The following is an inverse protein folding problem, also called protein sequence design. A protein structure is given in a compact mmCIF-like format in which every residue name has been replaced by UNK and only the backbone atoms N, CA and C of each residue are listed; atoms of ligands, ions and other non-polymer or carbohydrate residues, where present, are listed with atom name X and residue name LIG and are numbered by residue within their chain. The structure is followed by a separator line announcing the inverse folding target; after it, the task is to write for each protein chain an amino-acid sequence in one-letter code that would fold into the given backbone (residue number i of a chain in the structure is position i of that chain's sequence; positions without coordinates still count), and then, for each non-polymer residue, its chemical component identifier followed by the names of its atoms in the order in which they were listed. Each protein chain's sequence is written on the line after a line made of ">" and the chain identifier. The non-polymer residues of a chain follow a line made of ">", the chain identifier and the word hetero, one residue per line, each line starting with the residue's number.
data_IF_061917329389
#
_entry.id   IF_061917329389
#
_cell.length_a   1.000
_cell.length_b   1.000
_cell.length_c   1.000
_cell.angle_alpha   90.00
_cell.angle_beta   90.00
_cell.angle_gamma   90.00
#
_symmetry.space_group_name_H-M   'P 1'
#
loop_
_entity.id
_entity.type
_entity.pdbx_description
1 polymer ?
#
# COMPACT_ATOMS: atom_id res chain seq x y z
N UNK A 1 -12.66 -3.63 4.82
CA UNK A 1 -11.77 -4.65 3.96
C UNK A 1 -10.89 -3.34 2.92
N UNK A 2 -10.99 -2.47 2.15
CA UNK A 2 -10.08 -2.15 1.59
C UNK A 2 -9.34 -0.86 1.89
N UNK A 3 -9.68 -0.20 3.33
CA UNK A 3 -8.54 0.12 4.28
C UNK A 3 -7.72 -0.51 4.65
N UNK A 4 -7.89 -1.66 5.46
CA UNK A 4 -7.44 -2.43 5.86
C UNK A 4 -5.84 -2.84 5.60
N UNK A 5 -6.02 -2.90 4.03
CA UNK A 5 -4.78 -3.40 2.97
C UNK A 5 -3.81 -2.10 2.79
N UNK A 6 -4.13 -0.74 2.94
CA UNK A 6 -3.12 0.29 3.02
C UNK A 6 -2.47 0.65 4.23
N UNK A 7 -1.13 1.07 3.52
CA UNK A 7 0.01 1.59 4.83
C UNK A 7 -1.07 2.07 5.61
N UNK A 8 -0.36 2.52 7.03
CA UNK A 8 -0.26 3.50 8.01
C UNK A 8 0.10 4.84 7.38
N UNK A 9 0.91 5.67 6.67
CA UNK A 9 0.91 6.24 5.65
C UNK A 9 0.21 6.60 4.62
N UNK A 10 -0.63 5.76 3.83
CA UNK A 10 -1.82 5.81 3.50
C UNK A 10 -3.11 6.54 4.20
N UNK A 11 -3.40 5.75 5.19
CA UNK A 11 -3.95 5.82 5.80
C UNK A 11 -3.89 7.41 6.53
N UNK A 12 -3.10 7.58 7.08
CA UNK A 12 -2.83 9.28 7.48
C UNK A 12 -2.99 10.17 6.85
N UNK A 13 -2.45 10.01 5.19
CA UNK A 13 -2.89 11.00 3.70
C UNK A 13 -4.45 11.10 3.58
N UNK A 14 -5.32 9.69 3.97
CA UNK A 14 -6.51 9.77 3.64
C UNK A 14 -7.56 10.82 4.62
N UNK A 15 -6.58 10.79 6.30
CA UNK A 15 -7.34 12.08 7.62
C UNK A 15 -6.92 13.00 7.19
N UNK A 16 -5.56 12.96 6.67
CA UNK A 16 -5.15 14.55 5.89
C UNK A 16 -5.92 15.21 4.86
N UNK A 17 -6.78 13.98 3.98
CA UNK A 17 -8.13 14.52 2.87
C UNK A 17 -8.91 15.22 3.07
N UNK A 18 -9.01 14.51 4.66
CA UNK A 18 -10.45 14.94 4.81
C UNK A 18 -10.84 16.06 5.74
N UNK A 19 -9.67 16.64 6.25
CA UNK A 19 -9.21 17.72 7.29
C UNK A 19 -9.18 18.85 6.10
N UNK A 20 -8.79 18.60 4.52
CA UNK A 20 -8.53 19.67 3.93
C UNK A 20 -10.41 20.37 2.64
N UNK A 21 -11.46 19.10 3.45
CA UNK A 21 -12.64 19.22 2.95
C UNK A 21 -13.19 20.74 3.94
N UNK A 22 -12.22 20.84 5.09
CA UNK A 22 -12.68 22.39 5.53
C UNK A 22 -12.75 23.71 4.81
N UNK A 23 -12.75 23.41 3.42
CA UNK A 23 -12.62 24.35 2.39
C UNK A 23 -14.37 24.73 1.97
N UNK A 24 -15.08 23.48 2.08
CA UNK A 24 -16.32 22.88 2.19
C UNK A 24 -17.63 24.07 3.19
N UNK A 25 -16.79 24.27 4.35
CA UNK A 25 -17.08 25.04 5.22
C UNK A 25 -17.84 26.80 4.97
N UNK A 26 -17.00 27.19 4.00
CA UNK A 26 -17.21 28.36 3.14
C UNK A 26 -18.52 28.10 2.15
N UNK A 27 -19.12 27.42 1.87
CA UNK A 27 -20.34 26.85 1.53
C UNK A 27 -21.69 27.03 1.84
N UNK A 28 -22.62 27.47 1.44
CA UNK A 28 -24.16 27.30 2.28
C UNK A 28 -24.57 25.81 1.64
N UNK A 29 -23.47 25.22 2.23
CA UNK A 29 -24.19 23.65 2.62
C UNK A 29 -23.68 22.72 4.27
N UNK A 30 -24.46 22.00 4.51
CA UNK A 30 -23.98 21.59 5.43
C UNK A 30 -23.95 19.67 5.10
N UNK A 31 -23.63 18.90 6.10
CA UNK A 31 -22.66 17.55 5.85
C UNK A 31 -22.33 16.91 7.30
N UNK A 32 -22.20 15.22 6.98
CA UNK A 32 -21.40 14.56 7.86
C UNK A 32 -20.33 13.94 7.40
N UNK A 33 -19.54 13.73 8.23
CA UNK A 33 -18.18 13.20 7.35
C UNK A 33 -18.20 11.70 8.30
N UNK A 34 -19.22 10.84 8.25
CA UNK A 34 -19.37 9.70 8.30
C UNK A 34 -18.93 8.73 7.26
N UNK A 35 -18.07 7.46 7.52
CA UNK A 35 -17.15 6.98 6.09
C UNK A 35 -18.86 6.72 5.38
N UNK A 36 -19.35 6.25 5.58
CA UNK A 36 -20.65 6.10 4.71
C UNK A 36 -20.96 7.33 3.32
N UNK A 37 -20.63 8.52 4.36
CA UNK A 37 -20.79 9.64 3.35
C UNK A 37 -19.79 10.02 2.38
N UNK A 38 -18.40 9.44 2.81
CA UNK A 38 -17.11 10.09 1.96
C UNK A 38 -16.71 8.98 1.14
N UNK A 39 -16.28 9.47 -0.22
CA UNK A 39 -15.51 8.95 -1.46
C UNK A 39 -14.53 9.36 -1.85
N UNK A 40 -13.75 8.19 -1.37
CA UNK A 40 -12.24 8.22 -1.85
C UNK A 40 -12.04 7.91 -3.39
N UNK A 41 -11.33 9.21 -4.06
CA UNK A 41 -11.03 8.83 -5.24
C UNK A 41 -9.68 7.85 -5.49
N UNK A 42 -9.44 7.69 -6.73
CA UNK A 42 -8.07 6.53 -7.39
C UNK A 42 -7.00 7.34 -6.45
N UNK A 43 -6.74 8.67 -6.32
CA UNK A 43 -5.70 10.02 -6.26
C UNK A 43 -6.02 10.21 -4.65
N UNK A 44 -6.85 9.16 -4.07
CA UNK A 44 -6.92 10.01 -2.56
C UNK A 44 -7.81 10.70 -1.84
N UNK A 45 -8.08 11.62 -2.85
CA UNK A 45 -9.35 12.58 -2.79
C UNK A 45 -9.75 11.99 -2.06
N UNK A 46 -10.82 13.19 -1.20
CA UNK A 46 -11.51 13.05 0.09
C UNK A 46 -12.85 13.38 -0.86
N UNK A 47 -14.07 13.11 -0.97
CA UNK A 47 -15.14 14.02 -1.55
C UNK A 47 -16.57 13.80 -0.86
N UNK A 48 -17.78 14.67 -0.69
CA UNK A 48 -18.90 14.05 0.30
C UNK A 48 -19.92 13.99 -0.84
N UNK A 49 -20.52 12.76 -0.23
CA UNK A 49 -21.64 12.32 -1.13
C UNK A 49 -22.58 12.83 -0.98
N UNK A 50 -23.44 13.33 -0.18
CA UNK A 50 -24.36 13.94 0.39
C UNK A 50 -24.26 15.23 1.37
N UNK A 51 -24.71 16.00 1.27
CA UNK A 51 -24.95 16.88 1.44
C UNK A 51 -26.50 17.84 1.69
N UNK A 52 -26.40 18.65 2.87
CA UNK A 52 -27.73 19.21 3.05
C UNK A 52 -27.78 20.83 2.98
N UNK A 53 -28.77 21.29 2.69
CA UNK A 53 -28.75 23.19 2.68
C UNK A 53 -29.31 23.26 4.03
N UNK A 54 -28.69 24.34 4.67
CA UNK A 54 -29.18 24.79 5.71
C UNK A 54 -30.31 25.57 5.97
N UNK A 55 -31.43 24.98 7.06
CA UNK A 55 -32.74 25.86 7.13
C UNK A 55 -33.61 25.24 5.95
N UNK A 56 -33.39 24.45 5.33
CA UNK A 56 -34.52 23.29 4.48
C UNK A 56 -34.15 21.57 4.87
N UNK A 57 -33.07 21.06 4.84
CA UNK A 57 -33.06 19.99 5.10
C UNK A 57 -32.29 19.60 6.96
N UNK A 58 -31.45 20.76 7.28
CA UNK A 58 -30.73 20.35 8.56
C UNK A 58 -31.53 22.04 9.46
N UNK A 59 -31.54 22.01 10.70
CA UNK A 59 -31.97 23.21 11.14
C UNK A 59 -30.48 24.30 11.04
N UNK A 60 -29.67 24.22 10.99
CA UNK A 60 -27.67 24.18 11.21
C UNK A 60 -26.53 24.46 10.20
N UNK A 61 -26.08 25.26 10.04
CA UNK A 61 -24.87 24.74 9.24
C UNK A 61 -24.06 23.85 10.26
N UNK A 62 -22.78 23.37 9.13
CA UNK A 62 -21.75 23.18 10.67
C UNK A 62 -20.64 24.06 10.66
N UNK A 63 -20.68 23.90 12.55
CA UNK A 63 -19.61 24.86 12.95
C UNK A 63 -18.04 24.05 12.88
N UNK A 64 -17.27 24.94 12.46
CA UNK A 64 -15.97 24.90 12.88
C UNK A 64 -15.49 23.55 14.12
N UNK A 65 -16.27 23.87 14.71
CA UNK A 65 -15.79 22.93 15.80
C UNK A 65 -16.39 21.45 15.47
N UNK A 66 -17.46 21.44 15.24
CA UNK A 66 -17.99 19.58 14.53
C UNK A 66 -17.36 19.42 13.77
N UNK A 67 -17.08 20.28 12.63
CA UNK A 67 -16.00 19.94 11.50
C UNK A 67 -14.89 19.68 11.99
N UNK A 68 -14.25 19.57 12.95
CA UNK A 68 -12.75 19.35 13.58
C UNK A 68 -13.10 17.55 14.11
N UNK A 69 -14.56 17.85 15.18
CA UNK A 69 -14.69 16.78 15.88
C UNK A 69 -15.22 15.25 15.09
N UNK A 70 -15.63 16.11 14.40
CA UNK A 70 -16.17 15.00 12.62
C UNK A 70 -14.83 14.35 12.36
N UNK A 71 -13.63 15.52 11.86
CA UNK A 71 -12.66 14.34 10.81
C UNK A 71 -11.44 14.14 11.90
N UNK A 72 -11.66 14.48 13.26
CA UNK A 72 -10.43 13.80 14.61
C UNK A 72 -11.48 12.08 14.57
N UNK A 73 -12.49 12.24 14.60
CA UNK A 73 -13.53 10.94 14.77
C UNK A 73 -13.48 10.04 13.56
N UNK A 74 -13.28 10.49 12.23
CA UNK A 74 -13.49 9.80 11.22
C UNK A 74 -11.56 9.27 11.35
N UNK A 75 -10.45 10.09 11.24
CA UNK A 75 -9.43 9.65 11.50
C UNK A 75 -9.13 8.27 12.58
N UNK A 76 -9.95 8.60 13.53
CA UNK A 76 -9.75 7.28 14.75
C UNK A 76 -10.18 5.72 13.77
N UNK A 77 -11.47 6.21 12.69
CA UNK A 77 -11.89 4.84 12.25
C UNK A 77 -11.32 4.35 11.36
N UNK A 78 -10.17 4.93 10.59
CA UNK A 78 -8.91 4.54 9.96
C UNK A 78 -8.41 3.59 10.49
N UNK A 79 -7.89 3.79 11.92
CA UNK A 79 -7.05 2.59 12.44
C UNK A 79 -7.38 2.05 13.70
N UNK A 80 -8.97 2.36 14.22
CA UNK A 80 -9.31 0.72 15.26
C UNK A 80 -10.64 0.91 14.62
N UNK A 81 -11.00 -0.10 14.23
CA UNK A 81 -12.48 -0.63 14.19
C UNK A 81 -13.33 -0.12 15.59
N UNK A 82 -13.81 1.18 15.15
CA UNK A 82 -14.90 1.37 15.52
C UNK A 82 -15.63 2.27 15.14
N UNK A 83 -16.86 1.92 15.98
CA UNK A 83 -17.96 3.00 15.12
C UNK A 83 -18.33 4.05 14.81
N UNK A 84 -18.25 5.19 14.23
CA UNK A 84 -18.14 7.12 14.01
C UNK A 84 -19.32 7.31 14.94
N UNK A 85 -20.48 6.83 14.94
CA UNK A 85 -21.33 7.33 15.72
C UNK A 85 -21.24 7.18 17.31
N UNK A 86 -20.61 6.23 17.58
CA UNK A 86 -20.56 6.17 19.18
C UNK A 86 -19.09 6.94 19.11
N UNK A 87 -18.26 7.06 18.43
CA UNK A 87 -16.94 8.13 18.62
C UNK A 87 -17.24 9.40 18.86
N UNK A 88 -18.32 10.15 18.03
CA UNK A 88 -18.55 11.15 17.77
C UNK A 88 -19.82 11.57 19.23
N UNK A 89 -19.99 10.56 19.42
CA UNK A 89 -21.28 10.85 20.71
C UNK A 89 -20.34 10.68 22.02
N UNK A 90 -19.22 10.01 21.88
CA UNK A 90 -18.26 10.67 23.14
C UNK A 90 -18.92 9.29 24.03
N UNK A 91 -19.34 8.15 23.38
CA UNK A 91 -19.57 7.04 24.21
C UNK A 91 -18.51 5.89 24.64
N UNK A 92 -17.18 6.14 23.94
CA UNK A 92 -16.09 5.12 24.21
C UNK A 92 -14.82 5.35 24.59
N UNK A 93 -14.91 4.96 25.50
CA UNK A 93 -13.04 5.07 26.11
C UNK A 93 -12.15 4.10 25.16
N UNK A 94 -10.97 4.94 24.69
CA UNK A 94 -10.08 4.61 23.90
C UNK A 94 -8.91 4.29 24.73
N UNK A 95 -8.38 2.90 25.22
CA UNK A 95 -7.48 2.49 25.87
C UNK A 95 -6.07 2.19 25.08
N UNK A 96 -6.74 2.04 23.64
CA UNK A 96 -5.37 1.84 22.84
C UNK A 96 -5.29 2.17 21.29
N UNK A 97 -4.79 3.43 21.49
CA UNK A 97 -4.65 4.31 20.39
C UNK A 97 -3.05 4.48 19.80
N UNK A 98 -2.66 4.84 19.02
CA UNK A 98 -1.66 5.04 18.30
C UNK A 98 -1.11 6.54 18.87
N UNK A 99 0.23 6.70 19.24
CA UNK A 99 0.49 7.66 19.82
C UNK A 99 0.29 8.85 18.89
N UNK A 100 -0.19 9.10 17.81
CA UNK A 100 -0.04 10.29 17.72
C UNK A 100 -1.65 10.62 17.26
N UNK A 101 -2.83 9.25 17.42
CA UNK A 101 -4.16 9.70 17.53
C UNK A 101 -4.72 10.32 19.22
N UNK A 102 -3.76 10.06 19.70
CA UNK A 102 -3.59 10.17 21.11
C UNK A 102 -3.34 12.34 20.71
N UNK A 103 -2.34 12.59 20.13
CA UNK A 103 -2.24 14.04 20.08
C UNK A 103 -3.00 14.47 19.23
N UNK A 104 -3.83 13.95 18.27
CA UNK A 104 -4.99 14.50 17.19
C UNK A 104 -5.88 14.77 18.15
N UNK A 105 -6.09 13.86 19.52
CA UNK A 105 -7.43 13.76 20.30
C UNK A 105 -7.59 15.60 20.87
N UNK A 106 -6.66 15.20 21.52
CA UNK A 106 -6.13 17.17 22.10
C UNK A 106 -6.03 18.35 21.63
N UNK A 107 -5.43 18.37 20.28
CA UNK A 107 -5.10 19.00 18.98
C UNK A 107 -6.77 20.09 19.60
N UNK A 108 -6.77 21.43 19.54
CA UNK A 108 -7.97 22.11 19.86
C UNK A 108 -8.71 22.85 18.86
N UNK A 109 -7.43 23.04 17.83
CA UNK A 109 -7.55 23.63 16.25
C UNK A 109 -7.11 22.58 15.09
N UNK A 110 -7.93 23.40 13.98
CA UNK A 110 -7.69 22.24 12.88
C UNK A 110 -6.17 22.25 12.52
N UNK A 111 -5.53 23.63 12.28
CA UNK A 111 -4.02 23.67 12.36
C UNK A 111 -3.13 22.82 12.99
N UNK A 112 -3.33 22.90 14.17
CA UNK A 112 -2.55 21.76 15.34
C UNK A 112 -3.17 20.28 14.21
N UNK A 113 -4.46 20.14 14.67
CA UNK A 113 -4.87 18.94 14.13
C UNK A 113 -4.05 18.44 12.97
N UNK A 114 -3.87 19.15 12.01
CA UNK A 114 -3.54 19.57 10.64
C UNK A 114 -1.67 18.57 10.55
N UNK A 115 -1.34 19.84 11.47
CA UNK A 115 0.05 19.62 12.02
C UNK A 115 0.09 18.18 12.93
N UNK A 116 0.10 17.75 13.60
CA UNK A 116 0.36 16.20 14.29
C UNK A 116 0.34 15.24 12.90
N UNK A 117 -1.10 15.43 12.03
CA UNK A 117 -1.34 14.62 11.27
C UNK A 117 -0.10 14.71 9.70
N UNK A 118 0.34 15.49 9.25
CA UNK A 118 1.71 15.57 8.63
C UNK A 118 2.99 15.20 9.33
N UNK A 119 3.60 15.64 10.74
CA UNK A 119 4.52 14.94 11.60
C UNK A 119 4.39 13.44 11.17
N UNK A 120 3.19 13.37 11.64
CA UNK A 120 2.84 11.65 11.52
C UNK A 120 2.74 10.82 10.42
N UNK A 121 2.83 11.24 9.45
CA UNK A 121 2.77 11.42 7.67
C UNK A 121 4.09 10.97 7.42
N UNK A 122 4.76 12.39 7.29
CA UNK A 122 6.63 11.82 7.32
C UNK A 122 6.93 10.84 7.99
N UNK A 123 6.68 11.11 9.19
CA UNK A 123 7.66 10.03 9.94
C UNK A 123 7.14 8.47 9.41
N UNK A 124 6.19 7.93 9.33
CA UNK A 124 5.57 7.04 8.76
C UNK A 124 5.86 5.93 7.35
N UNK A 125 6.10 7.27 6.64
CA UNK A 125 6.20 7.70 5.30
C UNK A 125 7.87 7.37 4.74
N UNK A 126 8.94 7.61 5.65
CA UNK A 126 10.16 7.38 5.73
C UNK A 126 10.77 5.98 6.82
N UNK A 127 9.54 5.80 7.39
CA UNK A 127 10.18 4.26 7.97
C UNK A 127 9.90 3.22 7.27
N UNK A 128 8.52 3.19 6.27
CA UNK A 128 7.79 2.46 5.30
C UNK A 128 8.87 2.35 3.83
N UNK A 129 9.23 3.75 3.48
CA UNK A 129 10.73 4.12 2.82
C UNK A 129 11.54 3.01 2.41
N UNK A 130 11.68 3.36 4.19
CA UNK A 130 13.34 2.46 4.41
C UNK A 130 12.84 0.81 4.31
N UNK A 131 11.87 0.59 5.21
CA UNK A 131 11.57 -1.18 4.90
C UNK A 131 11.31 -1.55 3.64
N UNK A 132 10.86 -0.88 2.77
CA UNK A 132 10.83 -1.63 0.94
C UNK A 132 12.06 -1.20 0.59
N UNK A 133 12.70 -0.93 0.62
CA UNK A 133 14.28 -0.59 0.34
C UNK A 133 15.23 -1.80 1.07
N UNK A 134 14.71 -1.73 2.19
CA UNK A 134 15.82 -3.12 2.62
C UNK A 134 15.12 -4.37 1.98
N UNK A 135 14.10 -4.38 1.91
CA UNK A 135 13.34 -5.81 1.23
C UNK A 135 13.54 -5.94 -0.58
N UNK A 136 14.27 -4.60 -1.28
CA UNK A 136 14.31 -4.87 -2.16
C UNK A 136 15.75 -5.40 -2.24
N UNK A 137 16.74 -4.99 -1.11
CA UNK A 137 17.43 -5.34 -1.32
C UNK A 137 17.93 -6.47 -1.24
N UNK A 138 17.44 -7.32 -0.07
CA UNK A 138 17.13 -8.66 -0.02
C UNK A 138 16.89 -9.38 -1.37
N UNK A 139 15.92 -8.88 -1.95
CA UNK A 139 15.40 -10.15 -3.00
C UNK A 139 16.20 -9.62 -4.63
N UNK A 140 16.98 -8.66 -4.37
CA UNK A 140 18.17 -8.22 -5.39
C UNK A 140 19.45 -8.93 -4.86
N UNK A 141 19.74 -9.41 -3.96
CA UNK A 141 20.69 -10.30 -3.37
C UNK A 141 20.69 -11.82 -3.56
N UNK A 142 19.12 -12.29 -3.61
CA UNK A 142 18.55 -14.05 -3.99
C UNK A 142 18.53 -13.82 -5.29
N UNK A 143 18.05 -12.63 -6.10
CA UNK A 143 17.87 -12.61 -7.70
C UNK A 143 19.52 -12.88 -8.24
N UNK A 144 20.20 -12.24 -7.39
CA UNK A 144 21.94 -12.54 -7.92
C UNK A 144 22.26 -14.07 -8.04
N UNK A 145 22.32 -14.10 -7.12
CA UNK A 145 22.61 -15.79 -6.36
C UNK A 145 21.84 -16.42 -7.04
N UNK A 146 20.65 -16.84 -7.43
CA UNK A 146 19.83 -17.64 -8.20
C UNK A 146 19.89 -17.81 -9.81
N UNK A 147 20.46 -16.66 -10.18
CA UNK A 147 20.72 -16.06 -11.59
C UNK A 147 22.56 -17.33 -11.70
N UNK A 148 23.29 -16.72 -10.46
CA UNK A 148 24.34 -17.28 -10.68
C UNK A 148 24.52 -18.77 -10.86
N UNK A 149 23.82 -19.21 -9.99
CA UNK A 149 23.30 -20.90 -9.98
C UNK A 149 22.78 -21.62 -11.29
N UNK A 150 22.00 -20.78 -11.70
CA UNK A 150 21.18 -21.31 -13.21
C UNK A 150 22.40 -20.76 -14.26
N UNK A 151 22.82 -20.40 -14.23
CA UNK A 151 24.08 -20.21 -15.39
C UNK A 151 25.54 -21.13 -15.17
N UNK A 152 25.84 -21.46 -13.68
CA UNK A 152 26.63 -22.54 -13.26
C UNK A 152 25.69 -24.23 -13.65
N UNK A 153 24.45 -24.35 -13.81
CA UNK A 153 23.69 -25.02 -14.13
C UNK A 153 23.43 -25.93 -16.04
N UNK A 154 23.57 -24.32 -16.31
CA UNK A 154 23.52 -24.51 -17.84
C UNK A 154 25.04 -24.82 -18.43
N UNK A 155 25.79 -24.09 -17.73
CA UNK A 155 27.32 -24.56 -18.21
C UNK A 155 27.10 -26.19 -18.12
N UNK A 156 27.48 -26.43 -17.19
CA UNK A 156 27.43 -28.05 -16.62
C UNK A 156 26.89 -28.92 -17.47
N UNK A 157 25.98 -28.78 -17.96
CA UNK A 157 24.46 -28.88 -18.70
C UNK A 157 24.67 -29.36 -20.53
N UNK A 158 25.63 -28.06 -21.01
CA UNK A 158 26.40 -27.99 -21.88
C UNK A 158 27.76 -28.49 -22.51
N UNK A 159 28.24 -28.47 -21.29
CA UNK A 159 29.63 -29.70 -21.30
C UNK A 159 29.26 -30.77 -22.06
N UNK A 160 29.22 -31.88 -21.76
CA UNK A 160 28.54 -33.22 -21.90
C UNK A 160 27.54 -33.19 -23.69
N UNK A 161 26.91 -32.49 -23.99
CA UNK A 161 25.84 -32.61 -24.57
C UNK A 161 27.12 -31.82 -26.10
N UNK A 162 27.96 -31.32 -25.80
CA UNK A 162 29.25 -30.54 -26.76
C UNK A 162 30.40 -32.23 -27.43
N UNK A 163 30.33 -32.39 -26.08
CA UNK A 163 31.26 -33.71 -26.36
C UNK A 163 30.47 -35.06 -26.78
N UNK A 164 29.01 -34.72 -26.93
CA UNK A 164 28.34 -35.82 -27.47
C UNK A 164 28.05 -35.87 -28.78
N UNK A 165 27.87 -34.49 -29.28
CA UNK A 165 27.80 -34.32 -30.26
C UNK A 165 28.74 -34.36 -31.49
N UNK A 166 29.97 -33.70 -31.17
CA UNK A 166 31.29 -33.40 -31.29
C UNK A 166 32.54 -34.78 -31.43
N UNK A 167 32.20 -35.53 -30.40
CA UNK A 167 33.27 -36.41 -30.13
C UNK A 167 32.31 -38.00 -30.78
N UNK A 168 31.38 -38.26 -29.66
CA UNK A 168 30.81 -39.50 -29.90
C UNK A 168 30.56 -39.83 -31.23
N UNK A 169 29.68 -38.74 -32.01
CA UNK A 169 28.71 -39.09 -33.21
C UNK A 169 29.64 -39.78 -34.21
N UNK A 170 30.37 -38.40 -34.71
CA UNK A 170 31.54 -38.89 -35.92
C UNK A 170 32.61 -40.02 -35.39
N UNK A 171 32.25 -40.14 -34.26
CA UNK A 171 33.39 -41.71 -33.78
C UNK A 171 32.53 -42.70 -34.13
N UNK A 172 31.49 -43.05 -34.24
CA UNK A 172 30.39 -43.64 -34.40
C UNK A 172 30.05 -44.01 -35.88
N UNK A 173 30.11 -42.67 -36.81
CA UNK A 173 29.95 -43.07 -37.91
C UNK A 173 30.94 -43.94 -38.23
N UNK A 174 32.09 -43.20 -38.15
CA UNK A 174 33.73 -43.94 -38.79
C UNK A 174 33.59 -45.39 -38.78
N UNK A 175 33.47 -45.77 -37.13
CA UNK A 175 33.27 -46.90 -36.91
C UNK A 175 32.33 -47.82 -37.88
N UNK A 176 31.10 -46.99 -37.77
CA UNK A 176 29.89 -48.12 -38.95
C UNK A 176 30.62 -47.88 -40.53
N UNK A 177 31.28 -47.05 -40.88
CA UNK A 177 32.11 -47.01 -41.89
C UNK A 177 33.06 -48.51 -42.48
N UNK A 178 33.60 -48.50 -41.62
CA UNK A 178 34.49 -49.60 -41.37
C UNK A 178 33.98 -51.11 -41.23
N UNK A 179 32.96 -51.10 -40.90
CA UNK A 179 31.39 -52.60 -40.88
C UNK A 179 31.47 -52.78 -41.97
N UNK A 180 30.83 -51.71 -42.39
CA UNK A 180 30.38 -52.09 -43.94
C UNK A 180 31.55 -52.34 -44.72
N UNK A 181 32.54 -51.89 -44.67
CA UNK A 181 33.48 -51.94 -45.96
C UNK A 181 34.75 -53.13 -45.43
N UNK A 182 34.10 -53.93 -44.35
CA UNK A 182 34.70 -55.04 -44.33
C UNK A 182 33.84 -56.46 -44.98
N UNK A 183 32.04 -56.09 -45.22
CA UNK A 183 31.32 -57.51 -45.60
C UNK A 183 31.21 -56.78 -47.34
N UNK A 184 32.07 -55.76 -47.68
CA UNK A 184 32.34 -55.64 -49.12
C UNK A 184 33.27 -56.60 -49.75
N UNK A 185 34.13 -57.48 -49.47
CA UNK A 185 34.74 -58.34 -49.49
C UNK A 185 34.77 -59.54 -49.77
N UNK A 186 33.69 -60.19 -49.87
CA UNK A 186 33.25 -61.80 -49.81
C UNK A 186 32.46 -61.65 -51.02
#
# INVERSE_FOLDING_TARGET
>A
EEIEKRTISERIRLALNVFALEAALELPVTFLLHPSNLFITKDAQAKIAYRGVPGIMTPQAISREDFLRQAKCFAVTLFADLDFMELYKGSLELETLPDFLVELREADSLEDAVAVLEKSYQEKAAEEAEKQTLVSKRQHKIFKLATIWLTAAVVILTIPLIYLIFIQNPFKEKLLQADTAFIKVD
#
